data_IF_425083498846
#
_entry.id   IF_425083498846
#
_cell.length_a   1.000
_cell.length_b   1.000
_cell.length_c   1.000
_cell.angle_alpha   90.00
_cell.angle_beta   90.00
_cell.angle_gamma   90.00
#
_symmetry.space_group_name_H-M   'P 1'
#
loop_
_entity.id
_entity.type
_entity.pdbx_description
1 polymer ?
#
# COMPACT_ATOMS: atom_id res chain seq x y z
N UNK A 1 3.41 28.17 60.28
CA UNK A 1 3.53 26.92 59.47
C UNK A 1 2.37 25.47 59.73
N UNK A 2 1.70 25.93 58.59
CA UNK A 2 0.54 24.63 58.73
C UNK A 2 -0.55 24.77 57.33
N UNK A 3 0.35 25.49 56.30
CA UNK A 3 -0.43 25.76 54.68
C UNK A 3 0.44 24.63 54.13
N UNK A 4 1.21 24.20 54.14
CA UNK A 4 2.26 22.93 53.02
C UNK A 4 1.93 21.81 53.01
N UNK A 5 1.38 21.19 54.01
CA UNK A 5 0.99 19.43 54.00
C UNK A 5 -0.15 19.75 52.72
N UNK A 6 -1.12 20.62 52.89
CA UNK A 6 -2.42 20.12 52.35
C UNK A 6 -1.98 20.43 50.99
N UNK A 7 -1.12 21.52 50.63
CA UNK A 7 -0.83 21.19 49.17
C UNK A 7 0.49 20.29 48.35
N UNK A 8 0.74 19.97 49.21
CA UNK A 8 1.56 18.88 49.02
C UNK A 8 0.83 17.45 48.73
N UNK A 9 -0.09 17.17 49.25
CA UNK A 9 -0.73 16.01 49.54
C UNK A 9 -1.97 16.29 47.86
N UNK A 10 -2.34 17.36 47.47
CA UNK A 10 -3.07 18.02 46.63
C UNK A 10 -2.12 17.40 45.17
N UNK A 11 -0.94 18.09 45.56
CA UNK A 11 -0.05 17.74 44.45
C UNK A 11 0.17 16.24 43.69
N UNK A 12 0.21 14.94 45.14
CA UNK A 12 0.66 14.25 44.68
C UNK A 12 -0.93 13.16 44.31
N UNK A 13 -1.84 13.78 44.43
CA UNK A 13 -3.35 13.32 44.37
C UNK A 13 -3.17 13.60 42.60
N UNK A 14 -2.59 14.31 42.02
CA UNK A 14 -3.04 15.15 41.14
C UNK A 14 -1.90 14.07 40.06
N UNK A 15 -0.87 13.81 40.51
CA UNK A 15 0.13 12.72 40.09
C UNK A 15 -0.65 11.41 39.57
N UNK A 16 -1.05 10.87 40.67
CA UNK A 16 -1.79 9.73 40.76
C UNK A 16 -3.24 9.41 39.58
N UNK A 17 -3.26 10.55 39.20
CA UNK A 17 -4.36 10.47 38.45
C UNK A 17 -3.95 10.32 36.67
N UNK A 18 -3.06 10.96 36.50
CA UNK A 18 -1.92 10.87 34.72
C UNK A 18 -1.53 9.05 34.54
N UNK A 19 -1.74 8.04 35.64
CA UNK A 19 -1.74 6.84 35.18
C UNK A 19 -2.58 5.75 34.90
N UNK A 20 -4.22 6.14 34.25
CA UNK A 20 -5.19 5.55 33.75
C UNK A 20 -5.23 6.27 32.31
N UNK A 21 -4.08 5.99 31.59
CA UNK A 21 -4.23 6.11 29.70
C UNK A 21 -4.11 5.17 29.88
N UNK A 22 -5.42 4.44 28.77
CA UNK A 22 -5.59 3.60 28.21
C UNK A 22 -5.52 1.64 28.59
N UNK A 23 -7.18 1.61 29.05
CA UNK A 23 -7.63 0.30 29.14
C UNK A 23 -7.84 -0.16 27.61
N UNK A 24 -6.88 -1.34 27.48
CA UNK A 24 -6.91 -1.61 26.29
C UNK A 24 -8.44 -2.60 26.05
N UNK A 25 -9.40 -2.41 25.62
CA UNK A 25 -10.57 -2.97 25.09
C UNK A 25 -10.07 -4.80 24.64
N UNK A 26 -10.10 -5.79 25.42
CA UNK A 26 -9.38 -6.68 24.02
C UNK A 26 -10.37 -7.62 23.52
N UNK A 27 -11.29 -6.67 22.78
CA UNK A 27 -11.91 -7.47 22.05
C UNK A 27 -12.31 -6.57 20.75
N UNK A 28 -11.25 -5.95 20.23
CA UNK A 28 -11.16 -5.80 18.35
C UNK A 28 -11.06 -7.22 17.94
N UNK A 29 -11.93 -7.20 17.00
CA UNK A 29 -11.62 -8.46 16.36
C UNK A 29 -10.39 -7.74 15.40
N UNK A 30 -9.38 -9.07 15.95
CA UNK A 30 -8.10 -8.69 15.07
C UNK A 30 -8.88 -9.14 13.58
N UNK A 31 -8.74 -8.28 13.14
CA UNK A 31 -9.27 -8.36 11.51
C UNK A 31 -7.84 -8.35 10.84
N UNK A 32 -7.69 -9.86 10.21
CA UNK A 32 -6.28 -10.71 9.63
C UNK A 32 -6.03 -9.37 8.32
N UNK A 33 -5.20 -8.70 8.26
CA UNK A 33 -4.41 -7.93 7.59
C UNK A 33 -3.45 -8.15 6.57
N UNK A 34 -2.98 -7.82 5.45
CA UNK A 34 -2.15 -8.17 4.68
C UNK A 34 -0.92 -7.61 4.81
N UNK A 35 -0.11 -7.91 5.84
CA UNK A 35 1.39 -7.12 5.85
C UNK A 35 2.37 -7.19 4.66
N UNK A 36 1.91 -6.22 3.72
CA UNK A 36 3.25 -5.70 2.83
C UNK A 36 4.24 -4.87 3.06
N UNK A 37 5.45 -4.89 2.69
CA UNK A 37 6.32 -3.96 2.76
C UNK A 37 6.71 -3.53 1.90
N UNK A 38 6.34 -4.27 0.72
CA UNK A 38 7.09 -4.42 -0.76
C UNK A 38 6.25 -4.88 -1.86
N UNK A 39 6.17 -4.67 -3.35
CA UNK A 39 5.77 -4.85 -4.29
C UNK A 39 6.75 -5.08 -5.37
N UNK A 40 6.44 -6.35 -6.44
CA UNK A 40 7.13 -6.69 -7.08
C UNK A 40 5.97 -6.79 -8.54
N UNK A 41 6.72 -5.94 -9.22
CA UNK A 41 5.93 -6.75 -10.93
C UNK A 41 6.64 -7.37 -12.25
N UNK A 42 5.98 -8.31 -12.40
CA UNK A 42 6.48 -8.89 -13.67
C UNK A 42 5.40 -8.96 -15.16
N UNK A 43 6.36 -9.13 -15.76
CA UNK A 43 5.97 -9.18 -17.04
C UNK A 43 5.34 -10.68 -17.74
N UNK A 44 4.89 -10.54 -18.72
CA UNK A 44 3.95 -11.90 -19.39
C UNK A 44 5.11 -12.59 -19.43
N UNK A 45 6.27 -12.54 -19.71
CA UNK A 45 7.62 -13.33 -19.59
C UNK A 45 7.72 -14.01 -18.17
N UNK A 46 7.42 -13.36 -17.02
CA UNK A 46 7.80 -13.83 -15.73
C UNK A 46 8.91 -13.14 -15.28
N UNK A 47 9.86 -11.76 -16.31
CA UNK A 47 10.48 -11.17 -16.11
C UNK A 47 10.10 -10.03 -14.70
N UNK A 48 11.40 -10.00 -14.10
CA UNK A 48 11.04 -8.89 -13.22
C UNK A 48 11.11 -7.39 -13.50
N UNK A 49 9.91 -6.58 -13.67
CA UNK A 49 10.05 -5.03 -14.60
C UNK A 49 10.13 -3.79 -13.43
N UNK A 50 9.79 -4.33 -12.16
CA UNK A 50 9.89 -3.21 -11.27
C UNK A 50 9.66 -3.72 -9.93
N UNK A 51 10.76 -3.58 -8.84
CA UNK A 51 10.70 -4.03 -7.66
C UNK A 51 10.69 -2.25 -6.58
N UNK A 52 9.49 -2.19 -5.52
CA UNK A 52 9.81 -1.55 -4.92
C UNK A 52 9.93 -1.95 -3.05
N UNK A 53 10.72 -1.53 -2.60
CA UNK A 53 10.78 -1.85 -0.80
C UNK A 53 10.32 -0.99 -0.19
N UNK A 54 9.48 -0.74 0.72
CA UNK A 54 9.56 0.30 1.54
C UNK A 54 9.31 2.16 0.99
N UNK A 55 8.89 1.63 0.35
CA UNK A 55 8.17 2.88 -0.49
C UNK A 55 9.36 3.38 -1.77
N UNK A 56 10.50 2.84 -2.22
CA UNK A 56 11.56 3.18 -2.61
C UNK A 56 11.78 1.98 -3.46
N UNK A 57 12.11 2.94 -5.25
CA UNK A 57 12.56 1.99 -6.22
C UNK A 57 13.50 2.94 -7.23
N UNK A 58 14.56 2.27 -7.57
CA UNK A 58 14.91 3.06 -8.79
C UNK A 58 14.32 1.78 -10.27
N UNK A 59 14.00 1.44 -10.03
CA UNK A 59 13.12 1.24 -11.18
C UNK A 59 12.39 2.10 -12.02
N UNK A 60 11.72 1.76 -13.28
CA UNK A 60 10.93 2.74 -14.00
C UNK A 60 10.12 1.53 -14.68
N UNK A 61 8.42 1.44 -14.89
CA UNK A 61 7.95 0.38 -15.68
C UNK A 61 7.72 1.07 -17.49
N UNK A 62 7.79 0.50 -17.76
CA UNK A 62 7.83 1.11 -19.49
C UNK A 62 6.45 0.44 -20.25
N UNK A 63 6.21 1.54 -20.42
CA UNK A 63 4.71 0.61 -21.91
C UNK A 63 4.51 1.91 -23.09
N UNK A 64 4.55 1.51 -24.16
CA UNK A 64 4.03 2.10 -25.17
C UNK A 64 3.18 2.47 -25.51
N UNK A 65 3.45 3.99 -26.30
CA UNK A 65 2.47 4.68 -26.57
C UNK A 65 1.68 4.41 -27.97
N UNK A 66 0.38 4.40 -27.57
CA UNK A 66 -0.84 4.02 -28.93
C UNK A 66 -0.94 2.39 -28.75
N UNK A 67 -0.27 1.96 -27.32
CA UNK A 67 -0.39 0.25 -27.33
C UNK A 67 -1.02 -0.07 -25.87
N UNK A 68 -1.83 -1.03 -25.64
CA UNK A 68 -1.82 -2.34 -24.52
C UNK A 68 -0.73 -2.69 -24.42
N UNK A 69 -0.45 -2.94 -22.89
CA UNK A 69 0.78 -3.93 -22.73
C UNK A 69 0.25 -4.98 -23.08
N UNK A 70 1.45 -6.04 -22.72
CA UNK A 70 1.06 -7.21 -22.37
C UNK A 70 0.52 -7.30 -20.50
N UNK A 71 0.25 -8.39 -19.94
CA UNK A 71 -0.35 -8.67 -18.92
C UNK A 71 0.81 -8.23 -17.80
N UNK A 72 0.45 -7.42 -16.76
CA UNK A 72 1.62 -8.10 -15.82
C UNK A 72 1.16 -8.24 -14.44
N UNK A 73 1.87 -8.74 -13.45
CA UNK A 73 1.78 -9.93 -11.99
C UNK A 73 1.84 -9.24 -11.23
N UNK A 74 1.64 -8.93 -10.37
CA UNK A 74 1.88 -8.23 -9.11
C UNK A 74 2.03 -9.63 -7.85
N UNK A 75 3.19 -9.48 -7.01
CA UNK A 75 3.17 -10.13 -5.73
C UNK A 75 3.82 -9.28 -5.18
N UNK A 76 4.50 -9.73 -3.72
CA UNK A 76 4.61 -8.72 -2.50
C UNK A 76 5.66 -8.96 -1.69
N UNK A 77 6.20 -8.07 -1.32
CA UNK A 77 7.65 -8.45 -0.15
C UNK A 77 6.69 -8.61 1.09
N UNK A 78 7.40 -9.45 2.30
CA UNK A 78 6.78 -9.05 3.64
C UNK A 78 7.73 -9.55 4.42
N UNK A 79 7.68 -8.82 5.77
CA UNK A 79 8.86 -8.63 6.52
C UNK A 79 9.91 -8.87 6.61
N UNK A 80 10.18 -10.22 6.39
CA UNK A 80 11.39 -10.73 6.20
C UNK A 80 11.90 -10.73 4.80
N UNK A 81 11.25 -10.58 3.86
CA UNK A 81 12.25 -10.06 2.29
C UNK A 81 11.36 -11.12 1.58
N UNK A 82 10.65 -11.82 2.04
CA UNK A 82 10.30 -13.03 0.89
C UNK A 82 9.42 -12.44 -0.09
N UNK A 83 9.05 -12.88 -1.24
CA UNK A 83 8.06 -12.73 -1.77
C UNK A 83 6.86 -13.96 -1.85
N UNK A 84 5.61 -13.04 -1.98
CA UNK A 84 4.68 -13.56 -1.49
C UNK A 84 3.41 -13.50 -2.57
N UNK A 85 2.68 -14.97 -2.81
CA UNK A 85 1.84 -14.31 -3.82
C UNK A 85 0.45 -13.43 -3.08
N UNK A 86 -0.12 -12.64 -4.19
CA UNK A 86 -1.28 -11.95 -2.94
C UNK A 86 -2.24 -12.26 -2.41
N UNK A 87 -3.26 -12.02 -1.56
CA UNK A 87 -4.20 -12.36 -0.63
C UNK A 87 -4.82 -13.08 -1.75
N UNK A 88 -5.98 -14.26 -0.92
CA UNK A 88 -6.28 -14.88 -2.10
C UNK A 88 -8.16 -14.72 -1.57
N UNK A 89 -8.25 -13.39 -0.77
CA UNK A 89 -9.55 -13.31 -0.35
C UNK A 89 -10.61 -12.09 -0.62
N UNK A 90 -11.91 -12.65 -0.97
CA UNK A 90 -12.86 -11.73 -1.94
C UNK A 90 -12.99 -10.35 -1.14
N UNK A 91 -12.78 -10.24 0.05
CA UNK A 91 -12.54 -8.74 0.54
C UNK A 91 -11.21 -7.62 0.16
N UNK A 92 -10.01 -8.74 -0.34
CA UNK A 92 -9.07 -7.89 -0.67
C UNK A 92 -8.83 -7.85 -2.24
N UNK A 93 -8.40 -6.62 -2.46
CA UNK A 93 -8.73 -6.00 -4.00
C UNK A 93 -7.27 -5.22 -4.37
N UNK A 94 -6.40 -5.49 -5.93
CA UNK A 94 -5.31 -4.27 -5.95
C UNK A 94 -6.26 -3.16 -6.32
N UNK A 95 -5.69 -1.68 -5.88
CA UNK A 95 -6.11 -0.52 -6.31
C UNK A 95 -4.96 -0.31 -6.73
N UNK A 96 -5.19 1.13 -7.83
CA UNK A 96 -4.24 1.49 -8.15
C UNK A 96 -4.44 3.53 -7.92
N UNK A 97 -3.45 4.26 -8.19
CA UNK A 97 -3.46 5.74 -8.65
C UNK A 97 -2.47 6.27 -9.76
N UNK A 98 -3.10 6.98 -10.96
CA UNK A 98 -2.15 7.06 -11.75
C UNK A 98 -1.76 8.64 -11.87
N UNK A 99 -0.90 9.25 -11.27
CA UNK A 99 -0.62 10.80 -11.88
C UNK A 99 -1.13 11.49 -12.67
N UNK A 100 -0.65 10.70 -13.67
CA UNK A 100 -1.18 11.95 -15.04
C UNK A 100 -1.94 10.89 -15.98
N UNK A 101 -3.60 10.50 -15.76
CA UNK A 101 -4.27 9.43 -16.53
C UNK A 101 -4.40 10.17 -18.00
N UNK A 102 -3.76 11.30 -18.53
CA UNK A 102 -3.81 11.53 -20.33
C UNK A 102 -2.19 10.91 -20.53
N UNK A 103 -1.69 10.25 -19.93
CA UNK A 103 -0.28 9.40 -20.54
C UNK A 103 -0.67 8.30 -20.71
N UNK A 104 -1.30 7.53 -19.57
CA UNK A 104 -1.48 6.33 -19.48
C UNK A 104 -2.67 5.89 -18.78
N UNK A 105 -3.37 4.71 -19.03
CA UNK A 105 -4.33 4.09 -18.43
C UNK A 105 -4.33 2.76 -18.12
N UNK A 106 -5.18 2.84 -16.54
CA UNK A 106 -5.21 1.29 -15.99
C UNK A 106 -6.10 0.64 -17.00
N UNK A 107 -5.82 -0.73 -16.84
CA UNK A 107 -6.83 -1.80 -17.96
C UNK A 107 -6.93 -3.24 -17.23
N UNK A 108 -7.98 -4.36 -16.78
CA UNK A 108 -8.26 -5.07 -16.35
C UNK A 108 -8.67 -5.86 -17.31
N UNK A 109 -9.13 -7.14 -17.17
CA UNK A 109 -10.08 -7.93 -17.98
C UNK A 109 -11.50 -7.55 -17.17
N UNK A 110 -12.54 -7.78 -18.21
CA UNK A 110 -14.15 -7.64 -17.88
C UNK A 110 -14.60 -8.93 -16.69
N UNK A 111 -15.15 -8.84 -15.20
CA UNK A 111 -14.74 -9.82 -14.20
C UNK A 111 -13.65 -9.85 -13.46
N UNK A 112 -12.65 -9.27 -13.93
CA UNK A 112 -11.16 -9.16 -13.14
C UNK A 112 -10.76 -8.63 -12.35
N UNK A 113 -11.80 -7.21 -12.23
CA UNK A 113 -11.27 -6.01 -11.88
C UNK A 113 -10.80 -6.15 -10.22
N UNK A 114 -9.96 -5.52 -9.89
CA UNK A 114 -9.35 -5.63 -8.25
C UNK A 114 -8.10 -6.82 -8.56
N UNK A 115 -8.33 -7.98 -9.47
CA UNK A 115 -7.37 -8.86 -9.32
C UNK A 115 -5.97 -8.29 -9.44
N UNK A 116 -4.82 -9.09 -9.60
CA UNK A 116 -3.78 -8.57 -8.77
C UNK A 116 -2.68 -9.18 -10.43
N UNK A 117 -3.22 -8.76 -11.66
CA UNK A 117 -2.95 -8.91 -12.42
C UNK A 117 -3.58 -7.76 -13.39
N UNK A 118 -2.46 -6.92 -14.32
CA UNK A 118 -3.23 -5.66 -15.31
C UNK A 118 -2.65 -5.48 -16.47
N UNK A 119 -3.20 -4.24 -16.82
CA UNK A 119 -2.54 -3.86 -18.66
C UNK A 119 -2.55 -2.07 -18.21
N UNK A 120 -1.59 -1.78 -19.00
CA UNK A 120 -1.58 -0.55 -18.97
C UNK A 120 -1.50 0.01 -20.46
N UNK A 121 -2.88 0.79 -20.92
CA UNK A 121 -2.78 1.08 -21.89
C UNK A 121 -1.76 3.23 -22.01
N UNK A 122 -1.12 2.77 -22.72
CA UNK A 122 -0.09 3.72 -23.42
C UNK A 122 -0.95 5.28 -24.56
N UNK A 123 -1.10 6.16 -23.86
CA UNK A 123 -1.96 7.20 -24.67
C UNK A 123 -1.12 8.11 -25.70
N UNK A 124 -0.19 8.61 -24.23
CA UNK A 124 0.37 9.66 -25.13
C UNK A 124 2.21 9.48 -24.42
N UNK A 125 3.51 10.05 -25.37
CA UNK A 125 4.35 9.90 -24.56
C UNK A 125 4.68 10.96 -23.64
N UNK A 126 5.46 10.62 -22.34
CA UNK A 126 5.91 11.37 -21.03
C UNK A 126 6.06 10.04 -19.95
N UNK A 127 6.55 11.22 -18.96
CA UNK A 127 6.86 10.15 -18.01
C UNK A 127 5.54 10.86 -16.65
N UNK A 128 4.80 9.88 -15.83
CA UNK A 128 4.28 9.76 -15.27
C UNK A 128 4.25 8.90 -13.97
N UNK A 129 3.45 8.70 -12.69
CA UNK A 129 3.91 8.01 -11.62
C UNK A 129 2.56 6.66 -11.48
N UNK A 130 2.70 5.57 -10.97
CA UNK A 130 1.52 4.70 -10.76
C UNK A 130 2.13 4.29 -9.13
N UNK A 131 1.07 4.23 -8.49
CA UNK A 131 0.57 3.60 -6.95
C UNK A 131 0.01 2.53 -7.33
N UNK A 132 0.40 1.51 -6.14
CA UNK A 132 -0.30 0.32 -6.16
C UNK A 132 -0.70 0.21 -4.42
N UNK A 133 -1.96 -0.18 -4.33
CA UNK A 133 -2.82 -0.03 -2.87
C UNK A 133 -2.88 -2.21 -2.68
N UNK A 134 -3.00 -2.42 -1.59
CA UNK A 134 -3.69 -3.26 -1.09
C UNK A 134 -4.91 -2.87 -0.52
N UNK A 135 -6.32 -3.06 -0.36
CA UNK A 135 -7.75 -2.25 -0.31
C UNK A 135 -8.14 -3.69 0.39
N UNK A 136 -8.23 -3.58 1.50
CA UNK A 136 -9.03 -4.49 2.26
C UNK A 136 -10.21 -4.21 2.91
N UNK A 137 -11.55 -4.69 2.40
CA UNK A 137 -12.72 -3.59 3.12
C UNK A 137 -12.64 -2.34 2.15
N UNK A 138 -12.68 -1.22 3.35
CA UNK A 138 -12.75 0.22 2.99
C UNK A 138 -11.65 0.82 3.20
N UNK A 139 -10.56 0.36 3.85
CA UNK A 139 -9.44 0.65 3.80
C UNK A 139 -7.81 0.36 3.27
N UNK A 140 -6.62 1.28 3.30
CA UNK A 140 -5.77 0.39 2.31
C UNK A 140 -4.51 -0.30 3.31
N UNK A 141 -4.64 -1.83 3.67
CA UNK A 141 -3.97 -1.98 4.15
C UNK A 141 -2.55 -1.93 3.68
N UNK A 142 -1.79 -1.58 2.56
CA UNK A 142 -0.92 -1.14 2.16
C UNK A 142 -0.67 -0.27 1.22
N UNK A 143 0.13 0.45 0.57
CA UNK A 143 0.58 1.36 -0.36
C UNK A 143 2.14 0.94 -0.87
N UNK A 144 2.25 0.96 -2.24
CA UNK A 144 3.60 0.76 -2.83
C UNK A 144 4.90 2.00 -2.81
N UNK A 145 4.45 3.40 -2.25
CA UNK A 145 5.21 4.29 -2.70
C UNK A 145 5.16 4.38 -4.50
N UNK A 146 5.52 6.11 -5.06
CA UNK A 146 5.62 6.05 -6.27
C UNK A 146 6.42 5.03 -7.07
N UNK A 147 5.53 4.79 -8.08
CA UNK A 147 6.94 3.85 -9.69
C UNK A 147 6.81 4.60 -10.46
N UNK A 148 7.99 5.02 -10.53
CA UNK A 148 8.26 5.88 -12.08
C UNK A 148 7.81 5.07 -13.09
N UNK A 149 6.76 5.68 -14.19
CA UNK A 149 6.16 5.07 -15.13
C UNK A 149 6.91 6.31 -16.69
N UNK A 150 7.10 5.60 -17.24
CA UNK A 150 7.28 6.35 -18.42
C UNK A 150 6.71 5.52 -20.35
N UNK A 151 5.54 6.34 -20.43
CA UNK A 151 5.37 5.68 -22.31
C UNK A 151 6.46 6.62 -23.01
N UNK A 152 6.70 5.38 -23.90
CA UNK A 152 7.97 5.58 -25.01
C UNK A 152 7.11 5.48 -26.58
#
# INVERSE_FOLDING_TARGET
MKTNILYRAFLFILLLISVYSCTDDPISNQEDHFEAIGTIIYDATGAEVVSILRGITNDTLKVISGKLSDHYTVKFYIDNENIVDPPQNEHTRLNYEIGDSNLVTWWQHPGEEGGFEFHLNGKKKGITTVQLFIVHEDHNDYRSGEIPLLVE
#
